data_IF_190888508263
#
_entry.id   IF_190888508263
#
_cell.length_a   1.000
_cell.length_b   1.000
_cell.length_c   1.000
_cell.angle_alpha   90.00
_cell.angle_beta   90.00
_cell.angle_gamma   90.00
#
_symmetry.space_group_name_H-M   'P 1'
#
loop_
_entity.id
_entity.type
_entity.pdbx_description
1 polymer ?
#
# COMPACT_ATOMS: atom_id res chain seq x y z
N UNK A 1 18.30 1.77 18.45
CA UNK A 1 17.70 1.02 17.62
C UNK A 1 16.33 1.91 17.37
N UNK A 2 16.57 3.34 16.16
CA UNK A 2 15.18 4.01 15.90
C UNK A 2 14.13 3.13 15.13
N UNK A 3 12.98 3.03 15.90
CA UNK A 3 11.87 2.04 15.70
C UNK A 3 11.70 2.72 13.89
N UNK A 4 11.17 1.66 13.39
CA UNK A 4 11.58 1.50 11.38
C UNK A 4 9.98 1.87 10.90
N UNK A 5 9.36 2.23 11.83
CA UNK A 5 7.84 2.65 11.25
C UNK A 5 7.13 3.53 11.18
N UNK A 6 8.01 4.79 11.18
CA UNK A 6 7.76 6.17 11.26
C UNK A 6 8.06 6.51 9.48
N UNK A 7 7.74 5.28 8.53
CA UNK A 7 7.80 5.95 7.14
C UNK A 7 6.27 5.69 6.51
N UNK A 8 5.32 5.43 7.06
CA UNK A 8 3.90 4.87 6.32
C UNK A 8 2.73 6.02 6.48
N UNK A 9 3.77 7.36 6.56
CA UNK A 9 2.89 8.71 6.07
C UNK A 9 3.67 9.00 4.41
N UNK A 10 3.15 9.15 3.57
CA UNK A 10 3.42 9.33 2.19
C UNK A 10 3.68 11.14 2.18
N UNK A 11 5.09 11.04 1.51
CA UNK A 11 5.55 12.65 2.15
C UNK A 11 4.34 13.21 1.28
N UNK A 12 4.16 12.50 -0.47
CA UNK A 12 3.64 13.46 -1.29
C UNK A 12 2.25 12.53 -1.65
N UNK A 13 1.02 13.43 -2.23
CA UNK A 13 0.54 12.72 -3.11
C UNK A 13 0.83 11.72 -3.77
N UNK A 14 1.45 11.93 -4.87
CA UNK A 14 2.08 11.02 -6.00
C UNK A 14 2.78 9.70 -5.26
N UNK A 15 3.07 9.71 -4.14
CA UNK A 15 3.55 8.75 -3.53
C UNK A 15 2.89 7.78 -2.89
N UNK A 16 1.92 8.40 -2.42
CA UNK A 16 0.46 8.38 -2.17
C UNK A 16 -0.25 7.15 -3.09
N UNK A 17 -0.42 8.21 -4.30
CA UNK A 17 -0.66 7.25 -5.29
C UNK A 17 -0.25 6.16 -6.42
N UNK A 18 0.77 6.13 -6.24
CA UNK A 18 2.12 4.86 -6.42
C UNK A 18 1.52 3.92 -5.67
N UNK A 19 1.71 4.29 -4.10
CA UNK A 19 1.67 3.01 -3.15
C UNK A 19 -0.04 2.56 -3.02
N UNK A 20 -1.02 3.70 -3.28
CA UNK A 20 -2.18 2.68 -4.02
C UNK A 20 -2.66 1.95 -4.81
N UNK A 21 -1.54 2.30 -5.97
CA UNK A 21 -1.62 1.21 -7.14
C UNK A 21 -1.15 0.48 -7.39
N UNK A 22 -0.06 0.11 -6.47
CA UNK A 22 0.43 -1.43 -5.70
C UNK A 22 -0.15 -2.35 -5.13
N UNK A 23 -1.24 -1.97 -4.26
CA UNK A 23 -2.06 -2.73 -3.18
C UNK A 23 -3.29 -2.92 -4.09
N UNK A 24 -4.20 -1.26 -5.08
CA UNK A 24 -4.87 -2.02 -5.70
C UNK A 24 -5.47 -3.12 -6.11
N UNK A 25 -4.72 -3.77 -7.06
CA UNK A 25 -4.16 -5.17 -7.61
C UNK A 25 -4.44 -6.01 -6.69
N UNK A 26 -3.72 -6.24 -5.49
CA UNK A 26 -3.62 -7.10 -4.55
C UNK A 26 -4.91 -6.87 -3.85
N UNK A 27 -5.58 -5.94 -3.53
CA UNK A 27 -6.81 -5.87 -3.30
C UNK A 27 -7.99 -6.38 -4.16
N UNK A 28 -8.21 -6.11 -5.09
CA UNK A 28 -9.21 -6.39 -5.95
C UNK A 28 -8.70 -7.87 -5.90
N UNK A 29 -7.91 -8.14 -6.46
CA UNK A 29 -7.27 -10.11 -5.75
C UNK A 29 -7.73 -10.68 -4.90
N UNK A 30 -7.53 -10.32 -3.80
CA UNK A 30 -8.23 -10.27 -2.16
C UNK A 30 -9.75 -10.53 -2.01
N UNK A 31 -10.11 -9.04 -2.83
CA UNK A 31 -11.55 -8.72 -2.57
C UNK A 31 -12.31 -8.58 -4.20
N UNK A 32 -12.69 -9.70 -4.54
CA UNK A 32 -13.34 -9.72 -5.76
C UNK A 32 -15.25 -8.93 -5.66
N UNK A 33 -15.34 -8.81 -4.92
CA UNK A 33 -17.09 -7.94 -4.25
C UNK A 33 -16.57 -6.57 -3.72
N UNK A 34 -15.56 -6.24 -3.39
CA UNK A 34 -15.02 -5.13 -2.59
C UNK A 34 -14.12 -4.28 -3.68
N UNK A 35 -13.94 -2.96 -3.77
CA UNK A 35 -13.12 -2.30 -4.46
C UNK A 35 -12.52 -1.19 -3.70
N UNK A 36 -10.88 -1.20 -3.77
CA UNK A 36 -10.22 -0.38 -2.81
C UNK A 36 -10.32 0.88 -2.45
N UNK A 37 -11.10 1.80 -3.83
CA UNK A 37 -12.37 2.53 -4.00
C UNK A 37 -13.13 3.10 -2.68
N UNK A 38 -13.81 1.78 -2.64
CA UNK A 38 -15.03 1.86 -1.63
C UNK A 38 -14.46 1.74 -0.19
N UNK A 39 -13.30 0.62 -0.08
CA UNK A 39 -12.72 0.70 1.08
C UNK A 39 -12.26 1.89 1.55
N UNK A 40 -11.83 2.75 0.59
CA UNK A 40 -10.94 4.26 0.54
C UNK A 40 -12.30 5.06 1.36
N UNK A 41 -13.16 5.13 0.72
CA UNK A 41 -14.31 5.93 0.61
C UNK A 41 -15.08 5.64 2.65
N UNK A 42 -15.19 4.69 2.65
CA UNK A 42 -15.53 3.92 4.01
C UNK A 42 -14.18 4.07 5.40
N UNK A 43 -13.15 4.14 5.00
CA UNK A 43 -12.37 4.57 5.52
C UNK A 43 -12.32 6.11 6.13
N UNK A 44 -13.31 6.73 5.26
CA UNK A 44 -13.48 8.50 5.93
C UNK A 44 -14.54 8.20 7.16
N UNK A 45 -15.08 7.40 6.97
CA UNK A 45 -15.89 7.30 8.32
C UNK A 45 -16.07 6.00 9.23
N UNK A 46 -15.40 4.96 8.90
CA UNK A 46 -15.02 4.02 9.77
C UNK A 46 -13.68 4.34 10.35
N UNK A 47 -13.29 4.04 11.83
CA UNK A 47 -12.24 4.20 12.49
C UNK A 47 -11.70 2.16 12.13
N UNK A 48 -12.53 1.34 12.15
CA UNK A 48 -12.23 -0.06 10.88
C UNK A 48 -11.51 -0.06 10.03
N UNK A 49 -11.88 0.67 8.93
CA UNK A 49 -11.48 0.95 7.85
C UNK A 49 -10.54 1.37 7.62
N UNK A 50 -10.14 2.53 8.39
CA UNK A 50 -8.91 3.39 8.81
C UNK A 50 -7.40 2.31 8.92
N UNK A 51 -8.26 1.55 10.04
CA UNK A 51 -6.63 0.46 10.61
C UNK A 51 -6.40 0.18 8.96
N UNK A 52 -7.62 -0.69 8.48
CA UNK A 52 -7.43 -2.05 6.94
C UNK A 52 -6.86 -0.55 6.58
N UNK A 53 -7.25 0.40 5.90
CA UNK A 53 -6.27 1.38 5.12
C UNK A 53 -4.91 1.56 5.04
N UNK A 54 -4.38 1.72 6.57
CA UNK A 54 -3.47 2.14 7.15
C UNK A 54 -2.74 0.63 6.63
N UNK A 55 -3.02 -0.03 7.64
CA UNK A 55 -2.12 -1.40 6.99
C UNK A 55 -1.55 -1.91 5.69
N UNK A 56 -2.69 -1.74 5.06
CA UNK A 56 -2.41 -2.19 3.39
C UNK A 56 -1.33 -1.09 2.77
N UNK A 57 -1.58 0.11 3.57
CA UNK A 57 -0.54 1.04 2.77
C UNK A 57 0.60 1.14 3.62
N UNK A 58 1.03 0.17 4.68
CA UNK A 58 1.84 -0.26 5.07
C UNK A 58 2.89 -1.49 4.21
N UNK A 59 1.87 -2.56 3.92
CA UNK A 59 2.45 -3.70 2.66
C UNK A 59 3.06 -3.09 1.37
N UNK A 60 2.36 -1.85 1.49
CA UNK A 60 2.50 -0.82 -0.02
C UNK A 60 3.92 -0.77 -0.36
N UNK A 61 4.38 0.29 1.37
CA UNK A 61 5.61 0.71 1.43
C UNK A 61 6.84 0.04 1.57
N UNK A 62 6.46 -1.30 2.31
CA UNK A 62 6.77 -2.85 2.13
C UNK A 62 7.86 -3.29 1.20
N UNK A 63 6.46 -3.58 0.00
CA UNK A 63 6.59 -3.96 -1.43
C UNK A 63 7.34 -2.97 -2.29
N UNK A 64 7.08 -1.71 -2.15
CA UNK A 64 7.91 -0.71 -2.96
C UNK A 64 9.26 -0.77 -2.48
N UNK A 65 9.73 -0.52 -1.47
CA UNK A 65 11.10 -1.02 0.02
C UNK A 65 11.38 -2.52 -0.93
N UNK A 66 10.92 -3.29 -1.20
CA UNK A 66 11.24 -4.94 -1.62
C UNK A 66 11.14 -4.68 -3.29
N UNK A 67 10.63 -4.21 -4.05
CA UNK A 67 10.92 -3.16 -5.34
C UNK A 67 12.10 -2.60 -5.67
N UNK A 68 12.44 -1.78 -5.14
CA UNK A 68 13.12 -0.71 -5.35
C UNK A 68 14.98 -1.43 -4.37
N UNK A 69 14.75 -2.44 -3.52
CA UNK A 69 15.93 -3.12 -2.84
C UNK A 69 16.29 -4.65 -3.88
N UNK A 70 14.91 -4.76 -5.15
CA UNK A 70 15.32 -5.92 -5.56
C UNK A 70 16.24 -5.30 -6.80
N UNK A 71 17.52 -5.21 -6.96
CA UNK A 71 17.82 -4.26 -7.78
C UNK A 71 18.86 -5.46 -9.43
N UNK A 72 18.33 -6.49 -9.71
CA UNK A 72 18.50 -7.20 -10.80
C UNK A 72 17.77 -8.54 -10.95
N UNK A 73 17.23 -9.05 -10.12
CA UNK A 73 16.67 -10.42 -10.54
C UNK A 73 15.95 -10.97 -11.79
N UNK A 74 15.40 -9.92 -12.66
CA UNK A 74 14.51 -9.41 -13.94
C UNK A 74 15.93 -9.88 -14.94
N UNK A 75 16.88 -9.73 -14.82
CA UNK A 75 17.76 -9.62 -15.65
C UNK A 75 18.61 -11.37 -15.98
N UNK A 76 18.04 -12.36 -16.19
CA UNK A 76 18.48 -13.79 -16.81
C UNK A 76 17.45 -14.06 -17.69
N UNK A 77 16.89 -14.03 -18.71
CA UNK A 77 17.13 -15.07 -19.69
C UNK A 77 17.79 -15.74 -20.04
#
# INVERSE_FOLDING_TARGET
MPNSYDHVRPKDEAERAYLEALIRDDYEYCHPDDTFDDMKQRAAFCREDKGIYRDWLAIAAARADAIAAMPVLMAAE
#
